data_IF_287207407907
#
_entry.id   IF_287207407907
#
_cell.length_a   1.000
_cell.length_b   1.000
_cell.length_c   1.000
_cell.angle_alpha   90.00
_cell.angle_beta   90.00
_cell.angle_gamma   90.00
#
_symmetry.space_group_name_H-M   'P 1'
#
loop_
_entity.id
_entity.type
_entity.pdbx_description
1 polymer ?
#
# COMPACT_ATOMS: atom_id res chain seq x y z
N UNK A 1 16.78 -18.89 -78.84
CA UNK A 1 15.81 -17.84 -78.50
C UNK A 1 14.89 -18.13 -77.02
N UNK A 2 15.61 -19.16 -76.00
CA UNK A 2 14.61 -19.70 -74.71
C UNK A 2 15.51 -18.91 -73.14
N UNK A 3 16.50 -18.21 -73.33
CA UNK A 3 17.24 -17.01 -72.28
C UNK A 3 16.57 -16.08 -71.85
N UNK A 4 15.99 -15.07 -73.25
CA UNK A 4 15.88 -13.87 -72.52
C UNK A 4 14.38 -14.11 -71.92
N UNK A 5 13.22 -15.28 -71.88
CA UNK A 5 11.94 -15.49 -71.54
C UNK A 5 12.40 -15.13 -69.80
N UNK A 6 13.02 -16.20 -69.70
CA UNK A 6 13.56 -16.92 -67.75
C UNK A 6 13.83 -15.11 -67.43
N UNK A 7 14.83 -14.33 -68.25
CA UNK A 7 15.44 -13.24 -66.92
C UNK A 7 14.59 -12.47 -66.67
N UNK A 8 13.49 -12.12 -68.05
CA UNK A 8 12.02 -11.08 -67.47
C UNK A 8 11.03 -11.44 -66.79
N UNK A 9 10.98 -12.60 -66.43
CA UNK A 9 9.97 -13.43 -65.94
C UNK A 9 10.53 -13.15 -63.74
N UNK A 10 12.10 -13.62 -63.39
CA UNK A 10 12.94 -13.08 -62.46
C UNK A 10 12.93 -12.02 -62.43
N UNK A 11 13.04 -10.88 -63.86
CA UNK A 11 12.57 -9.13 -63.26
C UNK A 11 11.55 -8.38 -62.76
N UNK A 12 10.38 -9.06 -63.35
CA UNK A 12 8.78 -9.14 -63.04
C UNK A 12 8.73 -8.82 -61.82
N UNK A 13 8.67 -10.41 -61.36
CA UNK A 13 8.09 -11.07 -59.73
C UNK A 13 9.44 -10.57 -58.86
N UNK A 14 10.42 -9.39 -58.91
CA UNK A 14 11.41 -9.62 -58.38
C UNK A 14 10.97 -7.65 -57.99
N UNK A 15 10.79 -7.12 -58.83
CA UNK A 15 9.21 -5.87 -58.99
C UNK A 15 8.40 -5.95 -57.99
N UNK A 16 7.58 -6.92 -58.11
CA UNK A 16 6.27 -7.52 -57.50
C UNK A 16 6.13 -7.49 -56.13
N UNK A 17 7.31 -8.19 -55.52
CA UNK A 17 7.87 -8.39 -54.45
C UNK A 17 8.64 -7.06 -53.61
N UNK A 18 9.13 -6.15 -53.99
CA UNK A 18 9.60 -4.96 -53.70
C UNK A 18 8.22 -3.93 -53.54
N UNK A 19 7.43 -4.00 -54.46
CA UNK A 19 5.85 -3.09 -54.40
C UNK A 19 5.11 -3.52 -52.88
N UNK A 20 5.19 -4.92 -52.80
CA UNK A 20 4.58 -5.86 -51.90
C UNK A 20 4.85 -5.01 -50.55
N UNK A 21 6.51 -5.37 -50.47
CA UNK A 21 6.87 -4.83 -48.99
C UNK A 21 6.77 -3.14 -49.05
N UNK A 22 6.95 -2.70 -49.88
CA UNK A 22 6.45 -0.70 -49.21
C UNK A 22 5.32 -0.60 -49.17
N UNK A 23 3.92 -1.44 -49.68
CA UNK A 23 3.16 -1.09 -49.01
C UNK A 23 2.72 -1.32 -47.74
N UNK A 24 3.18 -3.13 -47.38
CA UNK A 24 3.05 -3.38 -45.83
C UNK A 24 3.89 -2.24 -45.29
N UNK A 25 4.96 -1.51 -45.69
CA UNK A 25 5.67 -0.46 -44.20
C UNK A 25 4.74 1.05 -44.23
N UNK A 26 4.00 0.94 -45.13
CA UNK A 26 3.59 2.38 -45.53
C UNK A 26 2.10 2.32 -44.60
N UNK A 27 1.24 1.00 -44.61
CA UNK A 27 0.06 0.44 -43.93
C UNK A 27 0.37 0.66 -42.12
N UNK A 28 1.83 -0.23 -41.98
CA UNK A 28 2.30 -0.40 -40.59
C UNK A 28 2.12 1.47 -39.89
N UNK A 29 3.09 2.23 -40.85
CA UNK A 29 3.55 3.39 -40.66
C UNK A 29 2.18 4.54 -40.91
N UNK A 30 1.03 4.48 -41.38
CA UNK A 30 -0.12 4.87 -41.13
C UNK A 30 -1.08 4.71 -39.73
N UNK A 31 -1.19 3.01 -39.54
CA UNK A 31 -1.13 2.93 -38.38
C UNK A 31 -1.13 3.41 -37.14
N UNK A 32 0.58 3.45 -36.76
CA UNK A 32 1.34 4.28 -36.13
C UNK A 32 1.17 5.69 -35.70
N UNK A 33 0.94 6.34 -37.39
CA UNK A 33 0.76 7.78 -36.75
C UNK A 33 -0.70 8.12 -36.24
N UNK A 34 -1.90 7.03 -36.61
CA UNK A 34 -3.10 6.70 -36.29
C UNK A 34 -2.95 6.88 -34.54
N UNK A 35 -2.22 5.93 -34.24
CA UNK A 35 -2.13 5.68 -32.20
C UNK A 35 -1.49 6.81 -32.13
N UNK A 36 -0.59 7.39 -32.80
CA UNK A 36 0.47 8.80 -31.92
C UNK A 36 -0.38 9.89 -32.07
N UNK A 37 -1.15 10.22 -33.06
CA UNK A 37 -2.37 11.12 -32.56
C UNK A 37 -3.30 10.71 -31.79
N UNK A 38 -3.72 9.37 -31.64
CA UNK A 38 -4.75 9.46 -30.62
C UNK A 38 -4.18 9.64 -29.08
N UNK A 39 -2.69 9.54 -28.96
CA UNK A 39 -1.92 9.36 -27.60
C UNK A 39 -1.98 10.90 -27.37
N UNK A 40 -1.30 11.66 -27.88
CA UNK A 40 -0.94 12.87 -28.32
C UNK A 40 -2.56 13.73 -27.56
N UNK A 41 -3.86 13.35 -28.01
CA UNK A 41 -4.96 13.64 -27.71
C UNK A 41 -5.41 13.34 -26.49
N UNK A 42 -5.11 12.26 -26.23
CA UNK A 42 -5.73 11.50 -24.66
C UNK A 42 -4.33 12.15 -23.80
N UNK A 43 -3.22 11.97 -23.99
CA UNK A 43 -2.35 13.02 -23.40
C UNK A 43 -2.70 14.70 -23.10
N UNK A 44 -2.60 15.28 -24.42
CA UNK A 44 -3.38 16.78 -24.18
C UNK A 44 -4.56 17.37 -23.25
N UNK A 45 -5.68 16.30 -23.24
CA UNK A 45 -6.87 16.19 -22.67
C UNK A 45 -6.31 16.04 -20.89
N UNK A 46 -5.87 15.22 -20.95
CA UNK A 46 -5.54 14.59 -19.48
C UNK A 46 -5.09 15.92 -18.52
N UNK A 47 -4.13 16.28 -19.10
CA UNK A 47 -2.83 17.71 -18.66
C UNK A 47 -3.94 18.84 -18.50
N UNK A 48 -5.06 19.15 -19.30
CA UNK A 48 -5.22 20.45 -19.78
C UNK A 48 -7.15 20.32 -18.71
N UNK A 49 -7.85 19.16 -18.73
CA UNK A 49 -8.62 18.88 -18.17
C UNK A 49 -8.48 19.05 -16.78
N UNK A 50 -7.91 18.11 -16.48
CA UNK A 50 -7.46 17.74 -15.00
C UNK A 50 -8.37 16.88 -13.75
N UNK A 51 -8.89 16.32 -15.04
CA UNK A 51 -10.14 15.19 -14.75
C UNK A 51 -9.94 14.63 -13.65
N UNK A 52 -8.93 13.74 -13.97
CA UNK A 52 -8.38 12.84 -12.60
C UNK A 52 -8.07 13.35 -11.13
N UNK A 53 -7.63 15.11 -11.37
CA UNK A 53 -7.48 15.34 -9.81
C UNK A 53 -8.47 16.17 -9.47
N UNK A 54 -9.71 16.33 -9.86
CA UNK A 54 -10.87 16.46 -9.71
C UNK A 54 -11.80 15.56 -8.92
N UNK A 55 -11.61 14.09 -9.76
CA UNK A 55 -12.07 12.83 -8.68
C UNK A 55 -11.19 12.37 -7.82
N UNK A 56 -10.40 12.47 -7.95
CA UNK A 56 -9.30 12.77 -6.47
C UNK A 56 -9.52 13.51 -5.33
N UNK A 57 -9.76 14.63 -5.73
CA UNK A 57 -10.04 15.33 -4.51
C UNK A 57 -11.91 15.02 -4.26
N UNK A 58 -12.72 14.77 -4.89
CA UNK A 58 -14.03 14.16 -4.64
C UNK A 58 -14.09 12.91 -3.96
N UNK A 59 -12.67 12.26 -4.20
CA UNK A 59 -13.21 10.58 -3.49
C UNK A 59 -12.26 11.43 -2.37
N UNK A 60 -11.23 12.55 -1.83
CA UNK A 60 -10.67 12.56 -0.89
C UNK A 60 -11.59 13.46 0.59
N UNK A 61 -12.37 14.16 -0.25
CA UNK A 61 -13.58 14.73 0.76
C UNK A 61 -14.57 14.03 1.21
N UNK A 62 -14.73 12.69 0.70
CA UNK A 62 -15.37 11.83 1.74
C UNK A 62 -14.88 11.55 2.70
N UNK A 63 -13.71 11.56 3.13
CA UNK A 63 -12.61 11.04 4.52
C UNK A 63 -12.16 10.08 4.66
N UNK A 64 -11.63 9.40 6.24
CA UNK A 64 -11.22 8.16 6.05
C UNK A 64 -11.93 6.70 4.99
N UNK A 65 -11.68 5.72 4.68
CA UNK A 65 -12.68 5.38 4.27
C UNK A 65 -11.83 3.76 4.57
N UNK A 66 -11.78 3.10 6.21
CA UNK A 66 -11.56 1.97 6.34
C UNK A 66 -12.65 0.90 5.58
N UNK A 67 -12.17 -0.32 5.52
CA UNK A 67 -13.12 -1.02 4.72
C UNK A 67 -14.14 -1.81 5.70
N UNK A 68 -15.22 -1.71 5.23
CA UNK A 68 -16.45 -2.02 6.07
C UNK A 68 -17.01 -1.06 6.46
N UNK A 69 -16.45 0.81 6.78
CA UNK A 69 -16.81 1.62 7.15
C UNK A 69 -18.00 2.48 6.69
N UNK A 70 -19.01 3.52 7.32
CA UNK A 70 -19.96 3.90 6.30
C UNK A 70 -19.06 5.01 5.17
N UNK A 71 -18.00 5.65 5.54
CA UNK A 71 -17.58 6.24 4.57
C UNK A 71 -16.82 5.37 3.15
N UNK A 72 -16.38 4.14 3.46
CA UNK A 72 -16.11 3.21 2.63
C UNK A 72 -17.27 2.84 1.64
N UNK A 73 -18.27 2.81 1.88
CA UNK A 73 -19.81 2.47 1.29
C UNK A 73 -20.43 3.93 0.96
N UNK A 74 -20.46 4.78 1.44
CA UNK A 74 -20.04 6.30 0.49
C UNK A 74 -19.45 5.95 -0.95
N UNK A 75 -17.97 5.97 -0.65
CA UNK A 75 -17.05 6.02 -1.58
C UNK A 75 -17.59 4.79 -3.18
N UNK A 76 -18.05 3.72 -2.29
CA UNK A 76 -18.58 2.77 -3.15
C UNK A 76 -19.95 3.26 -4.08
N UNK A 77 -20.72 3.97 -3.58
CA UNK A 77 -21.47 4.53 -4.21
C UNK A 77 -21.25 5.95 -5.20
N UNK A 78 -19.96 6.76 -4.72
CA UNK A 78 -19.78 7.50 -5.33
C UNK A 78 -19.39 7.12 -6.41
N UNK A 79 -18.25 5.77 -6.57
CA UNK A 79 -17.73 5.29 -7.64
C UNK A 79 -18.48 4.59 -8.77
N UNK A 80 -19.29 4.31 -8.31
CA UNK A 80 -20.27 3.67 -9.15
C UNK A 80 -21.27 5.14 -10.30
N UNK A 81 -21.98 5.74 -9.07
CA UNK A 81 -22.34 6.80 -9.83
C UNK A 81 -21.30 7.61 -11.05
N UNK A 82 -20.39 8.24 -10.63
CA UNK A 82 -19.14 8.38 -11.60
C UNK A 82 -18.63 7.52 -13.09
N UNK A 83 -18.92 5.97 -12.92
CA UNK A 83 -18.39 5.34 -13.79
C UNK A 83 -19.74 5.21 -14.51
N UNK A 84 -21.26 5.28 -13.82
CA UNK A 84 -22.68 5.31 -15.01
C UNK A 84 -22.19 6.77 -15.88
N UNK A 85 -21.78 7.85 -14.84
CA UNK A 85 -21.79 8.86 -15.98
C UNK A 85 -20.59 9.30 -16.94
N UNK A 86 -19.92 8.01 -17.23
CA UNK A 86 -19.01 8.16 -18.45
C UNK A 86 -19.66 7.33 -19.23
N UNK A 87 -20.16 6.76 -19.07
CA UNK A 87 -21.12 6.19 -20.44
C UNK A 87 -20.67 4.61 -20.54
N UNK A 88 -20.28 4.36 -19.89
CA UNK A 88 -19.43 2.40 -19.48
C UNK A 88 -20.81 2.11 -19.88
N UNK A 89 -20.89 0.77 -20.35
CA UNK A 89 -22.28 0.20 -21.21
C UNK A 89 -22.54 -0.81 -19.02
N UNK A 90 -21.80 -0.96 -18.66
CA UNK A 90 -22.10 -2.16 -16.71
C UNK A 90 -21.75 -1.51 -16.28
N UNK A 91 -22.53 -1.04 -15.27
CA UNK A 91 -21.68 -0.96 -14.07
C UNK A 91 -22.78 -1.70 -12.89
N UNK A 92 -22.15 -2.27 -11.82
CA UNK A 92 -22.95 -2.95 -11.03
C UNK A 92 -22.20 -3.17 -9.84
N UNK A 93 -22.80 -3.71 -8.35
CA UNK A 93 -22.50 -3.99 -6.92
C UNK A 93 -22.45 -5.41 -7.47
N UNK A 94 -21.09 -5.31 -6.02
CA UNK A 94 -21.27 -7.03 -5.94
C UNK A 94 -21.17 -7.05 -4.35
N UNK A 95 -22.05 -7.51 -3.61
CA UNK A 95 -21.78 -7.56 -2.17
C UNK A 95 -20.47 -8.21 -1.64
N UNK A 96 -19.54 -7.92 -0.96
CA UNK A 96 -18.44 -8.92 -0.40
C UNK A 96 -18.63 -8.36 1.11
N UNK A 97 -18.07 -9.97 2.18
CA UNK A 97 -18.06 -9.89 3.42
C UNK A 97 -16.57 -9.10 3.65
N UNK A 98 -16.29 -8.13 4.58
CA UNK A 98 -14.73 -7.12 4.68
C UNK A 98 -15.05 -7.48 6.25
N UNK A 99 -13.89 -7.80 6.57
CA UNK A 99 -13.54 -6.84 7.97
C UNK A 99 -14.15 -5.95 8.46
N UNK A 100 -14.45 -5.44 9.50
CA UNK A 100 -15.19 -4.32 10.22
C UNK A 100 -14.06 -4.08 11.12
N UNK A 101 -13.10 -2.61 10.78
CA UNK A 101 -12.30 -2.01 12.07
C UNK A 101 -12.49 -0.10 11.84
N UNK A 102 -12.80 -0.10 13.21
CA UNK A 102 -13.25 1.46 13.40
C UNK A 102 -11.78 1.57 14.27
N UNK A 103 -11.42 3.40 13.70
CA UNK A 103 -10.01 3.63 14.91
C UNK A 103 -11.29 4.15 16.19
N UNK A 104 -11.19 4.02 17.35
CA UNK A 104 -11.69 4.34 18.32
C UNK A 104 -11.73 6.17 18.93
N UNK A 105 -11.06 6.83 19.82
CA UNK A 105 -11.05 7.68 19.78
C UNK A 105 -9.26 8.12 20.08
N UNK A 106 -8.45 9.34 20.20
CA UNK A 106 -7.35 9.63 19.91
C UNK A 106 -6.87 8.79 21.17
N UNK A 107 -6.09 8.20 20.31
CA UNK A 107 -4.72 7.28 21.09
C UNK A 107 -3.65 8.24 21.82
N UNK A 108 -3.27 7.73 23.04
CA UNK A 108 -2.45 8.41 24.13
C UNK A 108 -1.78 7.69 24.80
N UNK A 109 -0.24 8.30 24.54
CA UNK A 109 0.82 7.40 25.44
C UNK A 109 2.09 8.48 26.08
N UNK A 110 2.68 7.89 27.66
CA UNK A 110 3.39 8.82 28.10
C UNK A 110 4.18 8.30 28.96
N UNK A 111 5.92 8.65 28.70
CA UNK A 111 6.55 7.53 29.82
C UNK A 111 6.49 8.22 30.90
N UNK A 112 6.44 7.22 32.30
CA UNK A 112 6.43 7.85 33.26
C UNK A 112 7.62 6.64 34.38
N UNK A 113 7.29 7.22 35.88
CA UNK A 113 8.39 6.86 36.20
C UNK A 113 10.04 6.67 35.78
N UNK A 114 10.33 7.79 35.36
CA UNK A 114 11.28 8.17 34.88
C UNK A 114 12.29 9.64 35.68
N UNK A 115 13.71 9.33 35.54
CA UNK A 115 14.39 10.66 36.24
C UNK A 115 13.99 11.70 34.83
N UNK A 116 14.29 11.66 34.06
CA UNK A 116 14.29 12.71 32.81
C UNK A 116 13.25 12.59 32.00
N UNK A 117 12.43 12.14 31.58
CA UNK A 117 11.34 11.78 30.76
C UNK A 117 9.82 11.38 31.25
N UNK A 118 9.98 11.40 32.55
CA UNK A 118 8.34 11.27 33.59
C UNK A 118 7.22 12.57 32.73
N UNK A 119 6.49 12.10 32.53
CA UNK A 119 4.92 12.74 32.08
C UNK A 119 5.34 13.16 30.26
N UNK A 120 6.37 12.95 29.57
CA UNK A 120 6.80 13.26 28.28
C UNK A 120 5.21 12.90 27.37
N UNK A 121 5.10 13.24 26.99
CA UNK A 121 3.96 12.43 25.68
C UNK A 121 4.78 11.62 24.76
N UNK A 122 4.01 11.08 23.81
CA UNK A 122 4.68 10.25 22.74
C UNK A 122 3.57 10.11 22.06
N UNK A 123 3.78 10.57 20.38
CA UNK A 123 2.74 10.28 19.68
C UNK A 123 2.44 8.88 19.06
N UNK A 124 1.48 8.34 19.22
CA UNK A 124 1.37 7.02 18.97
C UNK A 124 0.14 6.98 17.82
N UNK A 125 -0.18 5.77 17.15
CA UNK A 125 -1.12 5.77 16.57
C UNK A 125 -1.71 4.03 16.40
N UNK A 126 -2.26 3.29 16.56
CA UNK A 126 -3.21 2.21 16.73
C UNK A 126 -2.70 1.81 15.28
N UNK A 127 -2.27 0.22 15.01
CA UNK A 127 -2.02 -0.26 14.11
C UNK A 127 -4.00 -0.81 14.08
N UNK A 128 -3.82 -0.92 12.60
CA UNK A 128 -5.42 -1.13 11.65
C UNK A 128 -5.50 -2.88 12.06
N UNK A 129 -6.72 -2.94 12.97
CA UNK A 129 -7.06 -4.47 13.36
C UNK A 129 -6.78 -4.82 14.67
N UNK A 130 -5.99 -3.25 15.63
CA UNK A 130 -5.70 -3.47 16.78
C UNK A 130 -6.85 -3.59 17.38
N UNK A 131 -6.73 -4.11 18.82
CA UNK A 131 -7.98 -4.54 19.87
C UNK A 131 -7.43 -2.91 20.54
N UNK A 132 -8.25 -2.50 21.51
CA UNK A 132 -8.22 -1.27 22.23
C UNK A 132 -7.31 -1.94 23.55
N UNK A 133 -6.99 -0.89 24.32
CA UNK A 133 -5.88 -1.10 25.76
C UNK A 133 -7.70 -1.81 26.37
N UNK A 134 -7.64 -2.00 27.64
CA UNK A 134 -8.44 -1.73 29.19
C UNK A 134 -9.21 -0.10 29.10
N UNK A 135 -10.45 -0.13 29.76
CA UNK A 135 -10.50 1.61 29.89
C UNK A 135 -9.12 2.52 30.94
N UNK A 136 -8.66 1.71 31.81
CA UNK A 136 -7.28 2.40 32.80
C UNK A 136 -6.05 2.55 31.90
N UNK A 137 -6.11 2.03 30.42
CA UNK A 137 -5.11 1.93 29.97
C UNK A 137 -4.29 0.52 30.44
N UNK A 138 -2.82 1.03 29.70
CA UNK A 138 -2.01 -0.12 29.92
C UNK A 138 -0.51 0.44 30.61
N UNK A 139 0.08 0.15 31.65
CA UNK A 139 1.35 0.80 32.11
C UNK A 139 2.26 -0.52 32.73
N UNK A 140 3.04 -0.80 31.69
CA UNK A 140 4.03 -1.07 32.30
C UNK A 140 5.41 -0.96 31.98
N UNK A 141 6.91 -1.45 31.91
CA UNK A 141 7.81 -1.18 31.72
C UNK A 141 8.04 -2.16 30.33
N UNK A 142 9.07 -1.17 29.06
CA UNK A 142 9.10 -1.39 28.03
C UNK A 142 10.77 -2.71 27.96
N UNK A 143 10.34 -3.09 27.10
CA UNK A 143 11.54 -4.26 26.53
C UNK A 143 11.89 -4.03 25.28
N UNK A 144 13.01 -3.00 24.63
CA UNK A 144 12.87 -2.88 23.28
C UNK A 144 13.56 -4.14 22.76
N UNK A 145 13.43 -4.36 21.20
CA UNK A 145 14.12 -5.51 20.67
C UNK A 145 14.19 -5.39 18.98
N UNK A 146 15.15 -5.56 18.24
CA UNK A 146 15.09 -5.49 16.89
C UNK A 146 14.71 -6.44 16.09
N UNK A 147 14.35 -7.47 16.67
CA UNK A 147 13.88 -8.96 15.56
C UNK A 147 12.99 -9.99 16.49
N UNK A 148 12.52 -10.87 15.70
CA UNK A 148 12.24 -12.20 16.50
C UNK A 148 12.70 -12.73 16.71
N UNK A 149 14.05 -12.90 16.76
CA UNK A 149 15.36 -13.55 17.11
C UNK A 149 15.80 -13.13 18.66
N UNK A 150 15.53 -11.89 18.57
CA UNK A 150 15.82 -11.20 19.92
C UNK A 150 14.97 -11.40 20.55
N UNK A 151 13.71 -11.08 20.65
CA UNK A 151 12.45 -11.25 21.13
C UNK A 151 12.73 -12.95 21.74
N UNK A 152 12.26 -13.67 21.00
CA UNK A 152 13.06 -15.37 21.71
C UNK A 152 13.89 -15.60 22.50
N UNK A 153 15.31 -14.73 22.31
CA UNK A 153 16.42 -15.51 23.32
C UNK A 153 16.01 -14.34 24.46
N UNK A 154 15.53 -13.71 24.61
CA UNK A 154 14.55 -12.60 25.58
C UNK A 154 13.68 -13.15 26.34
N UNK A 155 12.72 -14.46 26.06
CA UNK A 155 11.51 -14.18 26.36
C UNK A 155 11.12 -14.38 27.31
N UNK A 156 12.17 -14.83 28.28
CA UNK A 156 11.99 -14.92 29.62
C UNK A 156 11.97 -13.43 30.53
N UNK A 157 12.06 -11.94 29.77
CA UNK A 157 12.06 -11.13 30.00
C UNK A 157 10.71 -10.30 29.64
N UNK A 158 9.84 -11.02 28.81
CA UNK A 158 9.06 -10.59 28.21
C UNK A 158 7.82 -10.25 29.35
N UNK A 159 6.83 -11.29 29.87
CA UNK A 159 5.71 -11.05 30.35
C UNK A 159 5.82 -10.18 31.13
N UNK A 160 4.49 -9.19 30.70
CA UNK A 160 3.81 -8.20 31.69
C UNK A 160 4.69 -7.17 31.07
N UNK A 161 5.38 -6.99 30.24
CA UNK A 161 5.61 -5.88 29.38
C UNK A 161 5.54 -5.42 28.35
N UNK A 162 5.58 -4.12 27.90
CA UNK A 162 4.94 -3.70 26.35
C UNK A 162 6.53 -4.26 25.35
N UNK A 163 6.35 -4.93 24.52
CA UNK A 163 7.34 -4.94 23.36
C UNK A 163 7.45 -3.64 22.50
N UNK A 164 8.86 -3.00 22.84
CA UNK A 164 9.20 -2.36 21.46
C UNK A 164 10.04 -2.95 20.15
N UNK A 165 9.55 -3.27 19.50
CA UNK A 165 10.32 -3.46 17.71
C UNK A 165 10.92 -2.09 17.50
N UNK A 166 12.20 -2.06 17.58
CA UNK A 166 12.86 -0.59 17.08
C UNK A 166 13.59 -1.00 15.42
N UNK A 167 13.74 -2.09 14.75
CA UNK A 167 14.19 -2.42 13.60
C UNK A 167 13.86 -0.81 12.85
N UNK A 168 14.53 -0.30 12.06
CA UNK A 168 14.50 0.39 10.99
C UNK A 168 14.60 0.22 10.00
N UNK A 169 14.34 0.87 8.72
CA UNK A 169 13.98 0.36 7.51
C UNK A 169 15.84 0.77 7.15
N UNK A 170 15.56 -0.10 6.19
CA UNK A 170 17.39 -0.60 6.12
C UNK A 170 17.46 1.05 4.81
N UNK A 171 18.36 1.96 5.13
CA UNK A 171 18.67 2.61 4.37
C UNK A 171 19.29 2.59 3.15
N UNK A 172 20.49 1.95 3.48
CA UNK A 172 21.06 1.38 2.49
C UNK A 172 20.36 0.50 0.93
N UNK A 173 19.40 0.41 0.87
CA UNK A 173 18.82 -0.11 -0.26
C UNK A 173 18.11 0.88 -1.09
N UNK A 174 18.41 0.38 -2.48
CA UNK A 174 18.01 1.48 -3.53
C UNK A 174 16.48 1.01 -3.96
N UNK A 175 16.30 -0.15 -3.85
CA UNK A 175 15.32 -0.48 -3.83
C UNK A 175 14.18 -0.52 -2.60
N UNK A 176 13.19 0.48 -2.50
CA UNK A 176 12.65 1.05 -1.16
C UNK A 176 11.33 -0.19 -0.43
N UNK A 177 11.38 -0.74 -1.59
CA UNK A 177 10.12 -2.15 -1.28
C UNK A 177 10.89 -3.10 -0.61
N UNK A 178 12.32 -3.28 -0.98
CA UNK A 178 12.92 -4.32 -0.33
C UNK A 178 13.45 -3.76 1.23
N UNK A 179 13.53 -2.38 1.59
CA UNK A 179 13.76 -2.39 2.57
C UNK A 179 12.47 -1.71 3.80
N UNK A 180 11.32 -1.48 2.65
CA UNK A 180 10.26 -2.08 3.42
C UNK A 180 9.67 -3.63 4.03
N UNK A 181 10.01 -4.25 2.82
CA UNK A 181 10.00 -5.71 3.22
C UNK A 181 10.85 -6.09 4.50
N UNK A 182 12.09 -5.53 4.61
CA UNK A 182 12.80 -6.09 5.61
C UNK A 182 12.04 -6.00 6.97
N UNK A 183 11.54 -4.58 7.19
CA UNK A 183 11.00 -3.94 8.17
C UNK A 183 9.40 -4.12 8.59
N UNK A 184 8.62 -4.61 7.94
CA UNK A 184 7.07 -4.53 7.95
C UNK A 184 6.95 -5.81 8.60
N UNK A 185 7.61 -6.89 8.66
CA UNK A 185 7.32 -8.26 9.58
C UNK A 185 6.81 -7.46 10.82
N UNK A 186 7.54 -6.49 12.03
CA UNK A 186 7.34 -6.67 12.92
C UNK A 186 6.12 -5.31 13.30
N UNK A 187 5.84 -4.80 12.13
CA UNK A 187 4.41 -4.61 12.33
C UNK A 187 3.08 -5.21 11.94
N UNK A 188 3.42 -6.34 11.31
CA UNK A 188 1.95 -7.32 10.95
C UNK A 188 2.57 -8.42 11.94
N UNK A 189 3.20 -8.93 12.00
CA UNK A 189 3.10 -10.37 13.57
C UNK A 189 3.67 -9.60 14.90
N UNK A 190 4.27 -8.60 14.85
CA UNK A 190 4.89 -7.94 16.55
C UNK A 190 3.78 -8.65 17.57
N UNK A 191 2.60 -8.08 17.60
CA UNK A 191 1.49 -8.84 18.55
C UNK A 191 1.23 -9.66 18.89
N UNK A 192 1.42 -10.77 17.89
CA UNK A 192 1.54 -12.43 18.07
C UNK A 192 2.35 -12.65 18.55
N UNK A 193 3.80 -12.37 17.81
CA UNK A 193 5.26 -12.31 18.25
C UNK A 193 5.41 -12.24 19.90
N UNK A 194 5.08 -10.73 20.32
CA UNK A 194 5.16 -10.82 21.74
C UNK A 194 3.95 -11.40 22.20
N UNK A 195 2.74 -11.80 22.06
CA UNK A 195 1.78 -12.29 22.69
C UNK A 195 2.31 -14.04 23.08
N UNK A 196 3.21 -14.47 22.14
CA UNK A 196 3.85 -15.95 22.74
C UNK A 196 4.61 -16.30 24.07
N UNK A 197 5.08 -14.51 24.11
CA UNK A 197 5.77 -14.84 25.73
C UNK A 197 4.95 -13.82 26.83
N UNK A 198 3.89 -13.18 26.65
CA UNK A 198 3.02 -12.93 27.48
C UNK A 198 3.21 -10.93 27.64
N UNK A 199 3.70 -10.79 26.45
CA UNK A 199 3.88 -9.10 26.44
C UNK A 199 2.20 -8.74 26.54
N UNK A 200 1.94 -7.00 27.20
CA UNK A 200 0.61 -7.06 27.49
C UNK A 200 0.37 -6.05 26.24
N UNK A 201 1.19 -5.24 25.56
CA UNK A 201 1.11 -4.43 24.70
C UNK A 201 2.58 -4.28 23.72
N UNK A 202 1.87 -4.22 22.42
CA UNK A 202 3.28 -3.87 21.46
C UNK A 202 3.42 -2.79 21.07
N UNK A 203 4.50 -1.77 20.80
CA UNK A 203 4.93 -0.83 20.01
C UNK A 203 5.84 -0.91 18.70
N UNK A 204 5.40 -0.59 17.74
CA UNK A 204 6.74 -0.97 16.48
C UNK A 204 7.11 0.43 15.83
N UNK A 205 7.92 0.42 15.97
CA UNK A 205 8.79 1.83 15.22
C UNK A 205 8.21 1.96 13.86
N UNK A 206 8.31 3.66 13.71
CA UNK A 206 7.58 3.92 12.26
C UNK A 206 8.44 3.44 11.08
N UNK A 207 7.82 2.43 10.07
CA UNK A 207 8.45 1.76 8.62
C UNK A 207 9.19 3.12 7.85
N UNK A 208 9.95 4.02 8.38
CA UNK A 208 10.36 5.03 7.51
C UNK A 208 11.69 4.91 7.62
N UNK A 209 12.35 6.25 7.40
CA UNK A 209 13.62 6.53 7.08
C UNK A 209 14.06 8.25 7.97
N UNK A 210 13.09 8.23 7.93
CA UNK A 210 12.48 9.78 8.53
C UNK A 210 12.41 9.83 10.16
N UNK A 211 12.78 10.72 10.93
CA UNK A 211 12.92 11.02 12.27
C UNK A 211 12.26 12.10 12.71
N UNK A 212 11.38 11.94 12.39
CA UNK A 212 10.03 12.81 12.71
C UNK A 212 9.32 12.33 13.56
N UNK A 213 7.99 13.41 14.29
CA UNK A 213 7.33 12.71 15.14
C UNK A 213 5.82 12.66 14.27
N UNK A 214 5.65 11.69 13.79
CA UNK A 214 4.54 11.04 12.70
C UNK A 214 4.55 9.65 12.58
N UNK A 215 3.61 9.09 13.59
CA UNK A 215 3.47 7.35 13.58
C UNK A 215 3.16 7.20 11.96
N UNK A 216 3.80 6.35 11.56
CA UNK A 216 3.12 5.22 10.37
C UNK A 216 2.59 3.91 10.90
N UNK A 217 1.41 4.31 10.89
CA UNK A 217 0.13 2.83 10.91
C UNK A 217 0.52 2.37 9.67
N UNK A 218 -0.46 0.66 10.19
CA UNK A 218 -0.71 -0.26 9.24
C UNK A 218 -1.48 -0.99 9.49
N UNK A 219 -2.01 -2.37 8.57
CA UNK A 219 -2.94 -3.19 9.19
C UNK A 219 -1.88 -4.45 9.90
N UNK A 220 -2.54 -4.81 10.85
CA UNK A 220 -2.12 -5.92 11.74
C UNK A 220 -2.52 -7.52 11.69
N UNK A 221 -1.91 -8.36 12.31
CA UNK A 221 -3.17 -10.00 12.21
C UNK A 221 -2.94 -10.11 14.10
N UNK A 222 -3.60 -11.10 14.09
CA UNK A 222 -4.29 -11.96 15.13
C UNK A 222 -4.12 -13.21 14.55
N UNK A 223 -4.48 -14.20 15.44
CA UNK A 223 -3.97 -15.35 15.09
C UNK A 223 -5.15 -15.62 16.88
N UNK A 224 -5.59 -17.05 16.56
CA UNK A 224 -7.08 -17.29 17.34
C UNK A 224 -5.89 -18.35 18.53
N UNK A 225 -5.35 -18.45 18.45
CA UNK A 225 -4.56 -19.59 19.55
C UNK A 225 -3.60 -18.57 20.54
N UNK A 226 -3.41 -17.63 20.25
CA UNK A 226 -2.95 -16.55 21.15
C UNK A 226 -4.11 -15.58 22.18
N UNK A 227 -4.17 -14.94 22.88
CA UNK A 227 -4.22 -14.02 23.57
C UNK A 227 -4.10 -12.72 22.59
N UNK A 228 -5.32 -11.47 21.97
CA UNK A 228 -5.53 -10.60 21.27
C UNK A 228 -4.40 -9.70 22.30
N UNK A 229 -3.48 -8.80 22.24
CA UNK A 229 -2.54 -7.81 22.94
C UNK A 229 -2.81 -6.83 21.80
N UNK A 230 -2.73 -5.13 22.51
CA UNK A 230 -3.03 -3.88 21.86
C UNK A 230 -1.49 -3.58 21.56
N UNK A 231 -1.46 -2.99 19.91
CA UNK A 231 -0.71 -2.41 18.82
C UNK A 231 -0.40 -1.37 18.55
N UNK A 232 0.50 -0.47 18.93
CA UNK A 232 0.41 1.09 18.27
C UNK A 232 1.69 0.85 17.08
N UNK A 233 1.69 2.09 16.60
CA UNK A 233 2.98 2.66 15.97
C UNK A 233 3.67 3.81 16.36
N UNK A 234 4.66 4.07 17.19
CA UNK A 234 5.39 5.58 17.20
C UNK A 234 6.27 5.78 16.20
#
# INVERSE_FOLDING_TARGET
MKSNCFIRFIHVSFLCLIFSTQSLSQLNASKLNHYNLIADQITKKALTEKTGYKLLQELCDIGPRLSGSENSLRAIYWAEKKLKSFGVDKVWLQPVMVPHWERGSVETAQIVNTKNLNGKSLNILSLGGSIATPENGITANVIEVKNFTELEKRKNEVKGKIVFFSRPLDESLLNTFAGYGGAVDQRFYGAIEGAKYGAVAVLIRSITTKYDNVPHTGVMGYIDSLPKIPAAAI
#
